data_IF_163756372654
#
_entry.id   IF_163756372654
#
_cell.length_a   1.000
_cell.length_b   1.000
_cell.length_c   1.000
_cell.angle_alpha   90.00
_cell.angle_beta   90.00
_cell.angle_gamma   90.00
#
_symmetry.space_group_name_H-M   'P 1'
#
loop_
_entity.id
_entity.type
_entity.pdbx_description
1 polymer ?
2 non-polymer ?
3 non-polymer ?
4 non-polymer ?
5 non-polymer ?
6 water ?
#
# COMPACT_ATOMS: atom_id res chain seq x y z
N UNK A 1 1.51 -17.86 -12.01
CA UNK A 1 2.08 -17.16 -10.91
C UNK A 1 1.47 -15.76 -10.80
N UNK A 2 1.13 -15.34 -9.59
CA UNK A 2 0.89 -13.92 -9.33
C UNK A 2 2.16 -13.41 -8.73
N UNK A 3 2.75 -12.39 -9.30
CA UNK A 3 3.94 -11.76 -8.79
C UNK A 3 3.55 -10.49 -8.04
N UNK A 4 4.01 -10.35 -6.81
CA UNK A 4 3.79 -9.16 -6.01
C UNK A 4 5.14 -8.60 -5.69
N UNK A 5 5.41 -7.37 -6.08
CA UNK A 5 6.69 -6.76 -5.77
C UNK A 5 6.47 -5.59 -4.83
N UNK A 6 7.14 -5.59 -3.68
CA UNK A 6 7.01 -4.46 -2.76
C UNK A 6 7.99 -3.37 -3.20
N UNK A 7 7.45 -2.26 -3.68
CA UNK A 7 8.28 -1.15 -4.12
C UNK A 7 8.63 -0.29 -2.92
N UNK A 8 7.63 -0.05 -2.08
CA UNK A 8 7.82 0.75 -0.87
C UNK A 8 7.05 0.12 0.27
N UNK A 9 7.68 0.07 1.44
CA UNK A 9 7.05 -0.60 2.56
C UNK A 9 6.79 0.32 3.75
N UNK A 10 7.20 1.59 3.70
CA UNK A 10 7.02 2.52 4.83
C UNK A 10 5.72 3.27 4.74
N UNK A 11 5.30 3.80 5.87
CA UNK A 11 4.19 4.71 5.91
C UNK A 11 4.63 6.07 5.39
N UNK A 12 3.71 7.03 5.39
CA UNK A 12 4.04 8.39 4.96
C UNK A 12 5.28 8.88 5.68
N UNK A 13 6.17 9.52 4.91
CA UNK A 13 7.43 10.04 5.40
C UNK A 13 8.59 9.11 5.12
N UNK A 14 8.32 7.82 4.90
CA UNK A 14 9.40 6.86 4.67
C UNK A 14 10.25 6.64 5.90
N UNK A 15 11.34 5.92 5.71
CA UNK A 15 12.25 5.57 6.81
C UNK A 15 13.69 5.61 6.30
N UNK A 16 14.55 6.45 6.89
CA UNK A 16 14.23 7.47 7.92
C UNK A 16 13.38 8.59 7.30
N UNK A 17 12.70 9.34 8.16
CA UNK A 17 11.89 10.44 7.70
C UNK A 17 12.72 11.71 7.73
N UNK A 18 12.57 12.52 6.67
CA UNK A 18 13.50 13.63 6.43
C UNK A 18 13.70 14.59 7.61
N UNK A 19 12.64 14.86 8.38
CA UNK A 19 12.72 15.80 9.49
C UNK A 19 12.67 15.10 10.84
N UNK A 20 12.90 13.79 10.89
CA UNK A 20 12.73 13.10 12.16
C UNK A 20 14.03 12.58 12.75
N UNK A 21 14.18 12.77 14.05
CA UNK A 21 15.34 12.26 14.79
C UNK A 21 14.90 11.40 15.94
N UNK A 22 13.83 10.63 15.72
CA UNK A 22 13.36 9.66 16.73
C UNK A 22 14.39 8.55 16.89
N UNK A 23 14.17 7.70 17.89
CA UNK A 23 15.20 6.66 18.15
C UNK A 23 15.51 5.83 16.92
N UNK A 24 14.51 5.52 16.09
CA UNK A 24 14.80 4.75 14.88
C UNK A 24 15.51 5.57 13.83
N UNK A 25 14.97 6.76 13.49
CA UNK A 25 15.57 7.54 12.41
C UNK A 25 16.98 7.95 12.76
N UNK A 26 17.19 8.44 13.98
CA UNK A 26 18.50 8.87 14.38
C UNK A 26 19.44 7.68 14.55
N UNK A 27 18.91 6.56 15.06
CA UNK A 27 19.71 5.35 15.18
C UNK A 27 20.15 4.83 13.81
N UNK A 28 19.27 4.92 12.81
CA UNK A 28 19.65 4.55 11.44
C UNK A 28 20.78 5.46 10.92
N UNK A 29 20.60 6.78 11.06
CA UNK A 29 21.62 7.70 10.57
C UNK A 29 22.95 7.57 11.30
N UNK A 30 22.89 7.26 12.59
CA UNK A 30 24.11 7.15 13.40
C UNK A 30 24.83 5.83 13.13
N UNK A 31 24.18 4.90 12.44
CA UNK A 31 24.76 3.60 12.17
C UNK A 31 24.70 2.63 13.34
N UNK A 32 23.88 2.94 14.34
CA UNK A 32 23.80 2.05 15.49
C UNK A 32 22.61 1.10 15.48
N UNK A 33 21.65 1.38 14.63
CA UNK A 33 20.44 0.56 14.50
C UNK A 33 20.53 -0.38 13.34
N UNK A 34 20.26 -1.66 13.60
CA UNK A 34 20.17 -2.60 12.50
C UNK A 34 18.81 -2.52 11.84
N UNK A 35 18.75 -1.76 10.76
CA UNK A 35 17.50 -1.52 10.04
C UNK A 35 17.79 -1.12 8.60
N UNK A 36 16.78 -1.25 7.76
CA UNK A 36 16.94 -0.96 6.35
C UNK A 36 16.03 0.20 5.96
N UNK A 37 16.56 1.15 5.20
CA UNK A 37 15.76 2.27 4.72
C UNK A 37 14.59 1.81 3.88
N UNK A 38 13.48 2.57 3.95
CA UNK A 38 12.25 2.22 3.22
C UNK A 38 11.63 3.44 2.60
N UNK A 39 11.19 3.28 1.36
CA UNK A 39 10.40 4.29 0.69
C UNK A 39 8.91 4.06 0.97
N UNK A 40 8.08 4.98 0.53
CA UNK A 40 6.65 5.01 0.86
C UNK A 40 5.84 3.96 0.11
N UNK A 41 4.96 3.32 0.88
CA UNK A 41 3.95 2.34 0.50
C UNK A 41 3.55 2.25 -0.97
N UNK A 42 3.93 1.15 -1.65
CA UNK A 42 3.49 0.92 -3.01
C UNK A 42 3.85 -0.51 -3.37
N UNK A 43 2.99 -1.18 -4.12
CA UNK A 43 3.32 -2.51 -4.63
C UNK A 43 3.05 -2.57 -6.09
N UNK A 44 3.64 -3.53 -6.78
CA UNK A 44 3.30 -3.78 -8.18
C UNK A 44 2.90 -5.24 -8.31
N UNK A 45 1.93 -5.48 -9.18
CA UNK A 45 1.36 -6.80 -9.38
C UNK A 45 1.47 -7.22 -10.84
N UNK A 46 1.67 -8.50 -11.08
CA UNK A 46 1.67 -8.99 -12.46
C UNK A 46 1.20 -10.43 -12.51
N UNK A 47 0.61 -10.86 -13.62
CA UNK A 47 0.31 -12.27 -13.86
C UNK A 47 1.33 -12.91 -14.80
N UNK A 48 2.29 -12.16 -15.33
CA UNK A 48 3.23 -12.73 -16.32
C UNK A 48 4.67 -12.25 -16.16
N UNK A 49 4.89 -11.29 -15.29
CA UNK A 49 6.25 -10.79 -15.06
C UNK A 49 6.66 -9.69 -16.01
N UNK A 50 5.80 -9.37 -16.97
CA UNK A 50 6.13 -8.37 -18.01
C UNK A 50 5.24 -7.14 -17.98
N UNK A 51 3.95 -7.36 -17.78
CA UNK A 51 2.97 -6.30 -17.63
C UNK A 51 2.61 -6.12 -16.17
N UNK A 52 2.74 -4.88 -15.67
CA UNK A 52 2.58 -4.63 -14.25
C UNK A 52 1.48 -3.64 -13.96
N UNK A 53 0.80 -3.87 -12.85
CA UNK A 53 -0.19 -2.92 -12.32
C UNK A 53 0.39 -2.33 -11.06
N UNK A 54 0.52 -1.00 -11.06
CA UNK A 54 1.06 -0.31 -9.93
C UNK A 54 -0.07 0.00 -8.97
N UNK A 55 0.05 -0.41 -7.70
CA UNK A 55 -0.96 -0.08 -6.71
C UNK A 55 -0.39 0.96 -5.78
N UNK A 56 -0.94 2.16 -5.93
CA UNK A 56 -0.46 3.39 -5.28
C UNK A 56 0.79 3.94 -5.92
N UNK A 57 0.81 5.23 -6.15
CA UNK A 57 1.97 5.86 -6.82
C UNK A 57 2.61 6.80 -5.80
N UNK A 58 3.67 6.34 -5.16
CA UNK A 58 4.23 7.06 -4.02
C UNK A 58 5.13 8.22 -4.47
N UNK A 59 5.39 9.16 -3.55
CA UNK A 59 6.30 10.25 -3.87
C UNK A 59 7.69 9.74 -4.20
N UNK A 60 8.01 8.50 -3.80
CA UNK A 60 9.32 7.92 -4.08
C UNK A 60 9.38 7.11 -5.35
N UNK A 61 8.44 7.31 -6.26
CA UNK A 61 8.29 6.40 -7.37
C UNK A 61 9.52 6.33 -8.27
N UNK A 62 10.23 7.44 -8.45
CA UNK A 62 11.39 7.36 -9.35
C UNK A 62 12.42 6.33 -8.83
N UNK A 63 12.75 6.45 -7.55
CA UNK A 63 13.73 5.49 -6.97
C UNK A 63 13.17 4.09 -6.96
N UNK A 64 11.86 3.97 -6.73
CA UNK A 64 11.26 2.62 -6.69
C UNK A 64 11.30 1.96 -8.05
N UNK A 65 10.98 2.68 -9.11
CA UNK A 65 11.00 2.07 -10.46
C UNK A 65 12.41 1.72 -10.84
N UNK A 66 13.37 2.59 -10.52
CA UNK A 66 14.77 2.37 -10.89
C UNK A 66 15.35 1.11 -10.24
N UNK A 67 14.81 0.73 -9.09
CA UNK A 67 15.31 -0.43 -8.34
C UNK A 67 14.71 -1.75 -8.81
N UNK A 68 13.72 -1.72 -9.67
CA UNK A 68 13.04 -2.96 -10.04
C UNK A 68 13.10 -3.08 -11.56
N UNK A 69 14.00 -3.93 -12.07
CA UNK A 69 14.32 -3.93 -13.50
C UNK A 69 13.14 -4.12 -14.46
N UNK A 70 12.13 -4.95 -14.10
CA UNK A 70 11.02 -5.10 -15.05
C UNK A 70 10.23 -3.82 -15.28
N UNK A 71 10.45 -2.79 -14.46
CA UNK A 71 9.83 -1.51 -14.72
C UNK A 71 10.35 -0.80 -15.95
N UNK A 72 11.49 -1.26 -16.49
CA UNK A 72 12.05 -0.71 -17.73
C UNK A 72 12.46 -1.84 -18.69
N UNK A 73 11.47 -2.36 -19.44
CA UNK A 73 11.73 -3.46 -20.38
C UNK A 73 12.50 -3.02 -21.62
N UNK A 74 12.65 -1.71 -21.83
CA UNK A 74 13.47 -1.21 -22.93
C UNK A 74 13.06 -1.78 -24.29
N UNK A 75 11.75 -1.80 -24.54
CA UNK A 75 11.26 -2.33 -25.82
C UNK A 75 11.17 -1.25 -26.91
N UNK A 76 11.32 0.01 -26.52
CA UNK A 76 11.24 1.13 -27.46
C UNK A 76 11.94 2.30 -26.78
N UNK A 77 12.17 3.38 -27.53
CA UNK A 77 12.87 4.55 -26.97
C UNK A 77 12.17 5.17 -25.77
N UNK A 78 10.84 5.12 -25.79
CA UNK A 78 10.05 5.42 -24.59
C UNK A 78 9.25 4.17 -24.21
N UNK A 79 9.39 3.74 -22.96
CA UNK A 79 8.73 2.51 -22.54
C UNK A 79 8.70 2.45 -21.03
N UNK A 80 7.80 1.60 -20.53
CA UNK A 80 7.67 1.36 -19.09
C UNK A 80 6.95 0.05 -18.91
N UNK A 81 7.24 -0.59 -17.79
CA UNK A 81 6.53 -1.81 -17.43
C UNK A 81 5.21 -1.52 -16.72
N UNK A 82 4.89 -0.27 -16.40
CA UNK A 82 3.61 0.08 -15.77
C UNK A 82 2.50 0.13 -16.84
N UNK A 83 1.52 -0.76 -16.73
CA UNK A 83 0.43 -0.79 -17.70
C UNK A 83 -0.85 -0.20 -17.18
N UNK A 84 -0.94 -0.03 -15.86
CA UNK A 84 -2.11 0.62 -15.24
C UNK A 84 -1.75 0.95 -13.82
N UNK A 85 -2.50 1.86 -13.23
CA UNK A 85 -2.31 2.25 -11.82
C UNK A 85 -3.64 2.08 -11.13
N UNK A 86 -3.61 1.50 -9.93
CA UNK A 86 -4.79 1.41 -9.09
C UNK A 86 -4.53 2.22 -7.83
N UNK A 87 -5.46 3.08 -7.46
CA UNK A 87 -5.33 3.87 -6.23
C UNK A 87 -6.30 3.38 -5.16
N UNK A 88 -5.81 3.17 -3.94
CA UNK A 88 -6.68 2.67 -2.89
C UNK A 88 -7.28 3.79 -2.04
N UNK A 89 -6.76 5.00 -2.21
CA UNK A 89 -7.23 6.19 -1.48
C UNK A 89 -6.60 7.39 -2.14
N UNK A 90 -6.93 8.59 -1.64
CA UNK A 90 -6.38 9.80 -2.22
C UNK A 90 -5.33 10.44 -1.31
N UNK A 91 -4.73 9.67 -0.42
CA UNK A 91 -3.67 10.23 0.43
C UNK A 91 -2.46 10.68 -0.42
N UNK A 92 -1.73 11.67 0.10
CA UNK A 92 -0.57 12.22 -0.60
C UNK A 92 0.49 11.13 -0.83
N UNK A 93 0.67 10.24 0.14
CA UNK A 93 1.68 9.20 -0.03
C UNK A 93 1.33 8.13 -1.06
N UNK A 94 0.08 8.11 -1.53
CA UNK A 94 -0.33 7.13 -2.49
C UNK A 94 -0.63 7.71 -3.85
N UNK A 95 -0.52 9.03 -3.97
CA UNK A 95 -0.91 9.67 -5.24
C UNK A 95 0.15 10.59 -5.85
N UNK A 96 1.05 11.14 -5.03
CA UNK A 96 1.95 12.16 -5.54
C UNK A 96 2.86 11.62 -6.66
N UNK A 97 3.19 10.33 -6.62
CA UNK A 97 4.00 9.73 -7.68
C UNK A 97 3.41 9.91 -9.07
N UNK A 98 2.08 10.10 -9.20
CA UNK A 98 1.52 10.34 -10.54
C UNK A 98 2.17 11.54 -11.22
N UNK A 99 2.52 12.58 -10.45
CA UNK A 99 3.20 13.75 -11.04
C UNK A 99 4.51 13.36 -11.70
N UNK A 100 5.20 12.38 -11.15
CA UNK A 100 6.47 11.91 -11.70
C UNK A 100 6.33 10.99 -12.88
N UNK A 101 5.09 10.63 -13.25
CA UNK A 101 4.85 9.84 -14.45
C UNK A 101 4.31 10.70 -15.58
N UNK A 102 4.38 12.02 -15.42
CA UNK A 102 3.86 12.95 -16.43
C UNK A 102 4.44 12.76 -17.83
N UNK A 103 5.68 12.31 -17.92
CA UNK A 103 6.34 12.19 -19.22
C UNK A 103 5.85 10.97 -20.00
N UNK A 104 5.00 10.16 -19.39
CA UNK A 104 4.53 8.92 -20.02
C UNK A 104 3.03 8.84 -20.21
N UNK A 105 2.34 9.96 -20.13
CA UNK A 105 0.91 9.91 -20.35
C UNK A 105 0.55 9.62 -21.80
N UNK A 106 -0.65 9.07 -22.05
CA UNK A 106 -1.71 8.81 -21.07
C UNK A 106 -1.53 7.54 -20.22
N UNK A 107 -2.10 7.54 -19.03
CA UNK A 107 -2.06 6.36 -18.16
C UNK A 107 -3.47 5.98 -17.79
N UNK A 108 -3.76 4.68 -17.68
CA UNK A 108 -5.06 4.22 -17.17
C UNK A 108 -5.01 4.14 -15.66
N UNK A 109 -5.90 4.86 -14.98
CA UNK A 109 -5.89 4.93 -13.52
C UNK A 109 -7.23 4.46 -13.05
N UNK A 110 -7.23 3.49 -12.15
CA UNK A 110 -8.44 2.97 -11.54
C UNK A 110 -8.57 3.53 -10.14
N UNK A 111 -9.71 4.13 -9.87
CA UNK A 111 -9.99 4.58 -8.51
C UNK A 111 -11.47 4.77 -8.33
N UNK A 112 -11.90 4.90 -7.08
CA UNK A 112 -13.33 5.07 -6.83
C UNK A 112 -13.80 6.48 -7.21
N UNK A 113 -15.11 6.67 -7.29
CA UNK A 113 -15.67 8.00 -7.50
C UNK A 113 -15.21 8.98 -6.39
N UNK A 114 -15.18 8.51 -5.14
CA UNK A 114 -14.74 9.34 -4.03
C UNK A 114 -13.33 9.89 -4.27
N UNK A 115 -12.41 9.00 -4.62
CA UNK A 115 -11.01 9.38 -4.85
C UNK A 115 -10.91 10.26 -6.07
N UNK A 116 -11.65 9.93 -7.15
CA UNK A 116 -11.63 10.78 -8.35
C UNK A 116 -12.11 12.19 -8.01
N UNK A 117 -13.11 12.33 -7.13
CA UNK A 117 -13.55 13.65 -6.70
C UNK A 117 -12.44 14.40 -5.98
N UNK A 118 -11.73 13.73 -5.06
CA UNK A 118 -10.59 14.42 -4.41
C UNK A 118 -9.54 14.83 -5.45
N UNK A 119 -9.31 13.97 -6.44
CA UNK A 119 -8.19 14.17 -7.38
C UNK A 119 -8.63 15.02 -8.59
N UNK A 120 -9.79 15.65 -8.50
CA UNK A 120 -10.21 16.66 -9.49
C UNK A 120 -10.59 17.96 -8.79
N UNK A 121 -10.36 18.05 -7.48
CA UNK A 121 -10.79 19.24 -6.71
C UNK A 121 -9.63 19.65 -5.80
N UNK A 122 -9.55 19.04 -4.61
CA UNK A 122 -8.54 19.42 -3.62
C UNK A 122 -7.09 19.17 -4.06
N UNK A 123 -6.84 18.05 -4.76
CA UNK A 123 -5.50 17.70 -5.25
C UNK A 123 -5.72 17.31 -6.69
N UNK A 124 -5.82 18.30 -7.58
CA UNK A 124 -6.46 18.08 -8.87
C UNK A 124 -5.55 17.45 -9.90
N UNK A 125 -4.97 16.31 -9.57
CA UNK A 125 -4.06 15.59 -10.49
C UNK A 125 -4.67 15.27 -11.84
N UNK A 126 -5.94 14.85 -11.85
CA UNK A 126 -6.54 14.51 -13.11
C UNK A 126 -6.59 15.78 -13.98
N UNK A 127 -6.92 16.94 -13.38
CA UNK A 127 -7.01 18.14 -14.19
C UNK A 127 -5.63 18.60 -14.64
N UNK A 128 -4.67 18.61 -13.74
CA UNK A 128 -3.32 19.10 -14.05
C UNK A 128 -2.73 18.25 -15.14
N UNK A 129 -2.78 16.95 -14.97
CA UNK A 129 -2.03 16.07 -15.85
C UNK A 129 -2.64 15.94 -17.22
N UNK A 130 -3.87 16.38 -17.38
CA UNK A 130 -4.53 16.32 -18.68
C UNK A 130 -3.72 17.10 -19.74
N UNK A 131 -2.95 18.08 -19.28
CA UNK A 131 -2.08 18.87 -20.19
C UNK A 131 -0.80 18.18 -20.64
N UNK A 132 -0.54 16.99 -20.13
CA UNK A 132 0.56 16.18 -20.59
C UNK A 132 -0.01 15.04 -21.40
N UNK A 133 -0.06 15.21 -22.71
CA UNK A 133 -0.51 14.21 -23.65
C UNK A 133 -1.72 13.43 -23.19
N UNK A 134 -2.76 14.14 -22.73
CA UNK A 134 -4.00 13.47 -22.41
C UNK A 134 -4.12 13.08 -20.94
N UNK A 135 -3.01 12.98 -20.23
CA UNK A 135 -3.08 12.75 -18.79
C UNK A 135 -3.59 11.38 -18.32
N UNK A 136 -4.38 11.39 -17.25
CA UNK A 136 -4.84 10.19 -16.59
C UNK A 136 -6.21 9.87 -17.08
N UNK A 137 -6.39 8.61 -17.49
CA UNK A 137 -7.70 8.16 -18.00
C UNK A 137 -8.39 7.38 -16.90
N UNK A 138 -9.48 7.95 -16.38
CA UNK A 138 -10.14 7.39 -15.19
C UNK A 138 -10.98 6.16 -15.54
N UNK A 139 -10.73 5.10 -14.76
CA UNK A 139 -11.56 3.90 -14.84
C UNK A 139 -12.17 3.77 -13.43
N UNK A 140 -13.47 3.79 -13.36
CA UNK A 140 -14.15 3.83 -12.10
C UNK A 140 -14.16 2.50 -11.40
N UNK A 141 -13.70 2.48 -10.15
CA UNK A 141 -13.85 1.30 -9.30
C UNK A 141 -15.18 1.41 -8.60
N UNK A 142 -16.11 0.49 -8.91
CA UNK A 142 -17.39 0.51 -8.21
C UNK A 142 -17.24 -0.09 -6.84
N UNK A 143 -18.17 0.21 -5.95
CA UNK A 143 -18.06 -0.31 -4.57
C UNK A 143 -18.56 -1.72 -4.35
N UNK A 144 -19.05 -2.34 -5.42
CA UNK A 144 -19.45 -3.73 -5.37
C UNK A 144 -18.90 -4.39 -6.64
N UNK A 145 -18.81 -5.70 -6.66
CA UNK A 145 -18.38 -6.39 -7.87
C UNK A 145 -16.87 -6.38 -8.01
N UNK A 146 -16.40 -6.72 -9.21
CA UNK A 146 -14.98 -6.89 -9.49
C UNK A 146 -14.59 -6.22 -10.80
N UNK A 147 -13.28 -6.17 -11.06
CA UNK A 147 -12.80 -5.59 -12.32
C UNK A 147 -11.54 -6.31 -12.73
N UNK A 148 -11.29 -6.31 -14.04
CA UNK A 148 -10.10 -6.93 -14.60
C UNK A 148 -9.46 -5.88 -15.51
N UNK A 149 -8.15 -5.71 -15.38
CA UNK A 149 -7.38 -4.79 -16.21
C UNK A 149 -6.81 -5.62 -17.35
N UNK A 150 -7.06 -5.19 -18.59
CA UNK A 150 -6.73 -6.02 -19.75
C UNK A 150 -5.28 -6.43 -19.85
N UNK A 151 -4.35 -5.59 -19.39
CA UNK A 151 -2.94 -5.94 -19.49
C UNK A 151 -2.55 -7.16 -18.67
N UNK A 152 -3.33 -7.43 -17.60
CA UNK A 152 -3.10 -8.60 -16.76
C UNK A 152 -4.40 -9.34 -16.69
N UNK A 153 -4.74 -10.06 -17.76
CA UNK A 153 -6.13 -10.55 -17.83
C UNK A 153 -6.43 -11.67 -16.85
N UNK A 154 -5.41 -12.27 -16.24
CA UNK A 154 -5.63 -13.32 -15.25
C UNK A 154 -5.78 -12.80 -13.81
N UNK A 155 -5.70 -11.49 -13.59
CA UNK A 155 -5.88 -10.93 -12.24
C UNK A 155 -7.27 -10.32 -12.14
N UNK A 156 -8.04 -10.83 -11.19
CA UNK A 156 -9.37 -10.29 -10.92
C UNK A 156 -9.37 -9.54 -9.60
N UNK A 157 -9.75 -8.27 -9.66
CA UNK A 157 -9.67 -7.40 -8.49
C UNK A 157 -11.04 -7.23 -7.87
N UNK A 158 -11.14 -7.43 -6.56
CA UNK A 158 -12.44 -7.19 -5.89
C UNK A 158 -12.21 -6.20 -4.78
N UNK A 159 -12.74 -4.95 -4.94
CA UNK A 159 -12.55 -3.98 -3.87
C UNK A 159 -13.44 -4.23 -2.66
N UNK A 160 -12.95 -3.83 -1.49
CA UNK A 160 -13.76 -3.84 -0.27
C UNK A 160 -13.65 -2.51 0.43
N UNK A 161 -14.76 -1.79 0.55
CA UNK A 161 -14.59 -0.49 1.20
C UNK A 161 -14.23 -0.67 2.67
N UNK A 162 -13.33 0.18 3.15
CA UNK A 162 -12.93 0.20 4.54
C UNK A 162 -13.42 1.46 5.18
N UNK A 163 -13.32 1.57 6.50
CA UNK A 163 -13.71 2.79 7.17
C UNK A 163 -13.03 4.01 6.59
N UNK A 164 -13.82 5.03 6.28
CA UNK A 164 -13.30 6.18 5.56
C UNK A 164 -12.48 7.08 6.45
N UNK A 165 -11.28 7.43 5.96
CA UNK A 165 -10.40 8.37 6.64
C UNK A 165 -9.76 9.22 5.54
N UNK A 166 -10.51 10.21 5.05
CA UNK A 166 -10.07 10.99 3.91
C UNK A 166 -8.93 11.90 4.33
N UNK A 167 -8.10 12.29 3.35
CA UNK A 167 -6.93 13.11 3.68
C UNK A 167 -7.28 14.50 4.11
N UNK A 168 -6.32 15.17 4.77
CA UNK A 168 -6.60 16.49 5.34
C UNK A 168 -7.03 17.54 4.33
N UNK A 169 -6.63 17.43 3.07
CA UNK A 169 -7.01 18.43 2.07
C UNK A 169 -8.38 18.22 1.51
N UNK A 170 -9.01 17.09 1.81
CA UNK A 170 -10.24 16.71 1.11
C UNK A 170 -11.37 17.54 1.51
N UNK A 171 -12.09 18.10 0.48
CA UNK A 171 -13.29 18.89 0.66
C UNK A 171 -14.33 18.13 1.49
N UNK A 172 -14.12 16.84 1.70
CA UNK A 172 -14.96 16.05 2.60
C UNK A 172 -14.20 15.23 3.69
N UNK A 173 -13.11 15.74 4.26
CA UNK A 173 -12.46 15.05 5.44
C UNK A 173 -13.41 15.01 6.69
N UNK A 174 -14.21 16.02 6.78
CA UNK A 174 -15.11 16.09 7.92
C UNK A 174 -16.40 15.37 7.60
N UNK A 175 -16.55 14.91 6.37
CA UNK A 175 -17.79 14.25 5.92
C UNK A 175 -17.46 12.98 5.15
N UNK A 176 -17.01 11.95 5.85
CA UNK A 176 -16.50 10.71 5.25
C UNK A 176 -17.55 9.95 4.43
N UNK A 177 -17.12 9.35 3.32
CA UNK A 177 -18.00 8.54 2.46
C UNK A 177 -17.44 7.20 2.11
N UNK A 178 -18.30 6.17 1.93
CA UNK A 178 -17.76 4.89 1.47
C UNK A 178 -17.09 5.12 0.12
N UNK A 179 -15.96 4.46 -0.07
CA UNK A 179 -15.15 4.70 -1.25
C UNK A 179 -13.94 5.60 -1.01
N UNK A 180 -13.87 6.26 0.13
CA UNK A 180 -12.65 7.02 0.43
C UNK A 180 -11.47 6.05 0.54
N UNK A 181 -11.73 4.85 1.06
CA UNK A 181 -10.65 3.90 1.35
C UNK A 181 -11.05 2.51 0.99
N UNK A 182 -10.16 1.79 0.34
CA UNK A 182 -10.39 0.43 -0.09
C UNK A 182 -9.32 -0.49 0.39
N UNK A 183 -9.72 -1.74 0.59
CA UNK A 183 -8.77 -2.86 0.58
C UNK A 183 -9.04 -3.59 -0.72
N UNK A 184 -8.09 -4.38 -1.20
CA UNK A 184 -8.27 -5.07 -2.45
C UNK A 184 -8.01 -6.54 -2.32
N UNK A 185 -8.93 -7.38 -2.77
CA UNK A 185 -8.61 -8.78 -2.99
C UNK A 185 -8.18 -8.89 -4.43
N UNK A 186 -7.11 -9.62 -4.68
CA UNK A 186 -6.70 -9.88 -6.06
C UNK A 186 -6.58 -11.36 -6.20
N UNK A 187 -7.24 -11.92 -7.22
CA UNK A 187 -7.23 -13.35 -7.47
C UNK A 187 -6.54 -13.66 -8.79
N UNK A 188 -5.61 -14.62 -8.79
CA UNK A 188 -5.14 -15.18 -10.04
C UNK A 188 -6.20 -16.23 -10.47
N UNK A 189 -6.96 -15.95 -11.52
CA UNK A 189 -8.05 -16.82 -11.87
C UNK A 189 -7.59 -18.11 -12.55
N UNK A 190 -6.27 -18.27 -12.79
CA UNK A 190 -5.74 -19.56 -13.30
C UNK A 190 -5.57 -20.53 -12.15
N UNK A 191 -5.38 -20.03 -10.94
CA UNK A 191 -5.04 -20.90 -9.80
C UNK A 191 -5.97 -20.75 -8.60
N UNK A 192 -6.73 -19.66 -8.55
CA UNK A 192 -7.50 -19.37 -7.35
C UNK A 192 -6.69 -18.68 -6.27
N UNK A 193 -5.38 -18.53 -6.45
CA UNK A 193 -4.57 -17.85 -5.45
C UNK A 193 -5.02 -16.42 -5.19
N UNK A 194 -5.07 -16.00 -3.92
CA UNK A 194 -5.63 -14.69 -3.61
C UNK A 194 -4.81 -13.90 -2.62
N UNK A 195 -4.61 -12.63 -2.95
CA UNK A 195 -3.91 -11.67 -2.11
C UNK A 195 -4.94 -10.72 -1.56
N UNK A 196 -4.88 -10.44 -0.26
CA UNK A 196 -5.69 -9.34 0.25
C UNK A 196 -4.72 -8.24 0.68
N UNK A 197 -4.94 -7.03 0.15
CA UNK A 197 -4.02 -5.93 0.37
C UNK A 197 -4.78 -4.77 0.99
N UNK A 198 -4.35 -4.35 2.17
CA UNK A 198 -5.00 -3.25 2.85
C UNK A 198 -3.96 -2.49 3.62
N UNK A 199 -3.25 -1.55 2.94
CA UNK A 199 -2.16 -0.85 3.62
C UNK A 199 -2.69 0.11 4.71
N UNK A 200 -3.97 0.47 4.66
CA UNK A 200 -4.57 1.24 5.73
C UNK A 200 -5.75 0.43 6.25
N UNK A 201 -5.77 0.12 7.54
CA UNK A 201 -6.82 -0.74 8.08
C UNK A 201 -7.11 -0.20 9.47
N UNK A 202 -8.26 0.44 9.66
CA UNK A 202 -8.54 1.09 10.92
C UNK A 202 -9.65 0.40 11.68
N UNK A 203 -10.21 -0.66 11.09
CA UNK A 203 -11.37 -1.33 11.67
C UNK A 203 -11.55 -2.66 10.98
N UNK A 204 -11.91 -3.68 11.76
CA UNK A 204 -12.30 -4.95 11.18
C UNK A 204 -13.66 -5.28 11.73
N UNK A 205 -14.39 -6.10 10.99
CA UNK A 205 -15.70 -6.56 11.41
C UNK A 205 -15.83 -8.00 10.91
N UNK A 206 -16.94 -8.67 11.20
CA UNK A 206 -17.09 -10.05 10.74
C UNK A 206 -17.08 -10.19 9.23
N UNK A 207 -17.68 -9.25 8.51
CA UNK A 207 -17.71 -9.38 7.04
C UNK A 207 -16.31 -9.37 6.49
N UNK A 208 -15.49 -8.46 7.00
CA UNK A 208 -14.14 -8.33 6.52
C UNK A 208 -13.33 -9.57 6.87
N UNK A 209 -13.50 -10.04 8.10
CA UNK A 209 -12.77 -11.21 8.54
C UNK A 209 -13.09 -12.43 7.68
N UNK A 210 -14.38 -12.61 7.36
CA UNK A 210 -14.77 -13.74 6.56
C UNK A 210 -14.15 -13.67 5.18
N UNK A 211 -14.14 -12.48 4.62
CA UNK A 211 -13.61 -12.35 3.29
C UNK A 211 -12.10 -12.61 3.32
N UNK A 212 -11.44 -12.18 4.40
CA UNK A 212 -9.99 -12.41 4.54
C UNK A 212 -9.60 -13.89 4.65
N UNK A 213 -10.49 -14.74 5.16
CA UNK A 213 -10.21 -16.17 5.27
C UNK A 213 -10.12 -16.86 3.90
N UNK A 214 -10.65 -16.20 2.88
CA UNK A 214 -10.54 -16.67 1.51
C UNK A 214 -9.20 -16.39 0.86
N UNK A 215 -8.37 -15.57 1.53
CA UNK A 215 -7.08 -15.18 0.97
C UNK A 215 -6.00 -16.20 1.27
N UNK A 216 -4.96 -16.21 0.44
CA UNK A 216 -3.76 -16.97 0.72
C UNK A 216 -2.66 -16.14 1.40
N UNK A 217 -2.58 -14.85 1.07
CA UNK A 217 -1.60 -13.95 1.64
C UNK A 217 -2.32 -12.69 2.06
N UNK A 218 -2.02 -12.22 3.27
CA UNK A 218 -2.58 -10.98 3.81
C UNK A 218 -1.44 -10.00 3.92
N UNK A 219 -1.60 -8.86 3.26
CA UNK A 219 -0.57 -7.83 3.21
C UNK A 219 -1.27 -6.60 3.78
N UNK A 220 -1.03 -6.34 5.05
CA UNK A 220 -1.84 -5.37 5.76
C UNK A 220 -1.09 -4.35 6.59
N UNK A 221 -1.80 -3.25 6.88
CA UNK A 221 -1.33 -2.12 7.69
C UNK A 221 -0.44 -2.54 8.86
N UNK A 222 0.81 -2.04 8.84
CA UNK A 222 1.79 -2.29 9.87
C UNK A 222 2.27 -0.97 10.48
N UNK A 223 1.40 0.06 10.46
CA UNK A 223 1.90 1.42 10.74
C UNK A 223 2.56 1.57 12.10
N UNK A 224 1.86 1.20 13.16
CA UNK A 224 2.30 1.49 14.54
C UNK A 224 2.27 0.24 15.40
N UNK A 225 3.26 0.12 16.28
CA UNK A 225 3.26 -0.97 17.23
C UNK A 225 2.22 -0.74 18.34
N UNK A 226 2.14 0.48 18.85
CA UNK A 226 1.17 0.87 19.88
C UNK A 226 0.38 2.07 19.39
N UNK A 227 -0.85 2.22 19.87
CA UNK A 227 -1.72 3.31 19.39
C UNK A 227 -1.10 4.68 19.69
N UNK A 228 -0.37 4.78 20.82
CA UNK A 228 0.26 6.05 21.20
C UNK A 228 1.76 6.13 20.87
N UNK A 229 2.20 5.37 19.89
CA UNK A 229 3.60 5.37 19.47
C UNK A 229 4.18 6.76 19.18
N UNK A 230 3.41 7.61 18.52
CA UNK A 230 4.00 8.90 18.14
C UNK A 230 4.31 9.74 19.40
N UNK A 231 3.43 9.67 20.40
CA UNK A 231 3.70 10.32 21.69
C UNK A 231 4.87 9.70 22.44
N UNK A 232 4.96 8.37 22.41
CA UNK A 232 6.06 7.66 23.08
C UNK A 232 7.40 8.06 22.50
N UNK A 233 7.41 8.32 21.20
CA UNK A 233 8.67 8.68 20.55
C UNK A 233 8.94 10.17 20.63
N UNK A 234 7.98 10.95 21.12
CA UNK A 234 8.13 12.40 21.27
C UNK A 234 7.99 13.17 19.97
N UNK A 235 7.38 12.56 18.95
CA UNK A 235 7.36 13.22 17.66
C UNK A 235 5.99 13.65 17.24
N UNK A 236 5.07 13.65 18.18
CA UNK A 236 3.76 14.22 17.96
C UNK A 236 2.70 13.68 18.89
N UNK A 237 1.45 14.04 18.60
CA UNK A 237 0.35 13.71 19.48
C UNK A 237 -0.75 12.87 18.83
N UNK A 238 -0.61 12.58 17.54
CA UNK A 238 -1.64 11.80 16.86
C UNK A 238 -1.61 10.36 17.33
N UNK A 239 -2.78 9.76 17.43
CA UNK A 239 -2.82 8.35 17.73
C UNK A 239 -3.21 7.58 16.50
N UNK A 240 -3.01 6.26 16.56
CA UNK A 240 -3.44 5.36 15.51
C UNK A 240 -4.93 5.49 15.23
N UNK A 241 -5.75 5.48 16.28
CA UNK A 241 -7.18 5.64 16.10
C UNK A 241 -7.54 6.93 15.40
N UNK A 242 -6.81 8.00 15.69
CA UNK A 242 -7.09 9.27 15.01
C UNK A 242 -6.73 9.19 13.54
N UNK A 243 -5.74 8.39 13.21
CA UNK A 243 -5.24 8.31 11.84
C UNK A 243 -5.84 7.18 11.04
N UNK A 244 -6.68 6.37 11.66
CA UNK A 244 -7.28 5.25 10.94
C UNK A 244 -6.43 4.01 10.85
N UNK A 245 -5.59 3.77 11.87
CA UNK A 245 -4.68 2.60 11.87
C UNK A 245 -4.87 1.77 13.09
N UNK A 246 -5.06 0.48 12.90
CA UNK A 246 -5.03 -0.47 14.01
C UNK A 246 -3.58 -0.79 14.33
N UNK A 247 -3.15 -0.50 15.55
CA UNK A 247 -1.78 -0.82 15.94
C UNK A 247 -1.58 -2.33 16.05
N UNK A 248 -0.34 -2.80 15.96
CA UNK A 248 -0.08 -4.24 16.11
C UNK A 248 -0.48 -4.79 17.46
N UNK A 249 -0.05 -4.11 18.51
CA UNK A 249 -0.16 -4.66 19.86
C UNK A 249 -1.41 -4.16 20.55
N UNK A 250 -1.85 -4.91 21.54
CA UNK A 250 -3.02 -4.52 22.32
C UNK A 250 -4.32 -5.18 21.85
N UNK A 251 -5.36 -5.06 22.67
CA UNK A 251 -6.64 -5.67 22.29
C UNK A 251 -7.26 -5.00 21.07
N UNK A 252 -7.73 -5.81 20.13
CA UNK A 252 -8.25 -5.31 18.87
C UNK A 252 -7.16 -4.96 17.89
N UNK A 253 -5.90 -5.15 18.31
CA UNK A 253 -4.77 -4.85 17.42
C UNK A 253 -4.60 -5.88 16.32
N UNK A 254 -3.72 -5.63 15.36
CA UNK A 254 -3.64 -6.54 14.22
C UNK A 254 -3.02 -7.87 14.56
N UNK A 255 -2.12 -7.94 15.54
CA UNK A 255 -1.61 -9.27 15.88
C UNK A 255 -2.71 -10.16 16.46
N UNK A 256 -3.56 -9.61 17.31
CA UNK A 256 -4.74 -10.36 17.79
C UNK A 256 -5.63 -10.79 16.63
N UNK A 257 -5.89 -9.88 15.70
CA UNK A 257 -6.67 -10.25 14.52
C UNK A 257 -5.99 -11.36 13.72
N UNK A 258 -4.71 -11.21 13.45
CA UNK A 258 -3.98 -12.16 12.60
C UNK A 258 -3.83 -13.53 13.25
N UNK A 259 -4.00 -13.59 14.56
CA UNK A 259 -4.03 -14.89 15.23
C UNK A 259 -5.15 -15.79 14.70
N UNK A 260 -6.20 -15.18 14.16
CA UNK A 260 -7.29 -15.94 13.60
C UNK A 260 -6.99 -16.55 12.25
N UNK A 261 -5.81 -16.23 11.70
CA UNK A 261 -5.44 -16.63 10.34
C UNK A 261 -4.16 -17.45 10.22
N UNK A 262 -4.14 -18.63 10.84
CA UNK A 262 -2.92 -19.44 10.87
C UNK A 262 -2.43 -19.93 9.51
N UNK A 263 -3.33 -20.21 8.58
CA UNK A 263 -2.93 -20.78 7.29
C UNK A 263 -2.36 -19.76 6.32
N UNK A 264 -2.75 -18.50 6.50
CA UNK A 264 -2.32 -17.46 5.56
C UNK A 264 -0.87 -17.02 5.73
N UNK A 265 -0.20 -16.68 4.62
CA UNK A 265 1.01 -15.90 4.73
C UNK A 265 0.59 -14.51 5.18
N UNK A 266 1.33 -13.94 6.13
CA UNK A 266 0.91 -12.67 6.74
C UNK A 266 2.09 -11.72 6.68
N UNK A 267 1.90 -10.55 6.08
CA UNK A 267 2.98 -9.57 5.91
C UNK A 267 2.49 -8.18 6.32
N UNK A 268 3.24 -7.49 7.19
CA UNK A 268 2.92 -6.11 7.56
C UNK A 268 3.58 -5.13 6.60
N UNK A 269 2.84 -4.14 6.14
CA UNK A 269 3.38 -3.16 5.21
C UNK A 269 2.83 -1.79 5.60
N UNK A 270 3.40 -0.71 5.06
CA UNK A 270 3.05 0.69 5.46
C UNK A 270 3.43 0.87 6.93
N UNK A 271 4.73 0.75 7.19
CA UNK A 271 5.26 0.76 8.57
C UNK A 271 5.82 2.13 8.83
N UNK A 272 5.37 2.77 9.91
CA UNK A 272 5.89 4.12 10.21
C UNK A 272 7.34 4.10 10.72
N UNK A 273 8.02 5.22 10.49
CA UNK A 273 9.42 5.35 10.88
C UNK A 273 9.63 5.12 12.39
N UNK A 274 8.59 5.36 13.21
CA UNK A 274 8.66 5.20 14.67
C UNK A 274 8.50 3.76 15.13
N UNK A 275 8.18 2.82 14.25
CA UNK A 275 7.70 1.52 14.72
C UNK A 275 8.91 0.66 15.06
N UNK A 276 8.96 0.15 16.30
CA UNK A 276 10.11 -0.67 16.69
C UNK A 276 10.30 -1.93 15.83
N UNK A 277 9.30 -2.38 15.07
CA UNK A 277 9.53 -3.57 14.26
C UNK A 277 10.53 -3.32 13.14
N UNK A 278 10.85 -2.06 12.86
CA UNK A 278 11.89 -1.76 11.87
C UNK A 278 13.27 -2.13 12.40
N UNK A 279 13.44 -2.14 13.72
CA UNK A 279 14.73 -2.47 14.34
C UNK A 279 14.83 -3.97 14.38
N UNK A 280 15.76 -4.53 13.61
CA UNK A 280 15.83 -5.97 13.43
C UNK A 280 16.17 -6.68 14.73
N UNK A 281 16.76 -5.95 15.66
CA UNK A 281 17.08 -6.52 16.97
C UNK A 281 16.06 -6.29 18.09
N UNK A 282 14.88 -5.74 17.78
CA UNK A 282 13.98 -5.37 18.87
C UNK A 282 13.19 -6.58 19.34
N UNK A 283 12.68 -6.52 20.58
CA UNK A 283 11.77 -7.57 21.06
C UNK A 283 10.47 -7.56 20.27
N UNK A 284 10.08 -6.39 19.75
CA UNK A 284 8.86 -6.31 18.96
C UNK A 284 9.01 -7.08 17.65
N UNK A 285 10.16 -6.94 16.98
CA UNK A 285 10.41 -7.67 15.76
C UNK A 285 10.43 -9.18 16.08
N UNK A 286 11.04 -9.54 17.21
CA UNK A 286 11.10 -10.95 17.58
C UNK A 286 9.69 -11.51 17.80
N UNK A 287 8.80 -10.69 18.37
CA UNK A 287 7.41 -11.12 18.60
C UNK A 287 6.62 -11.34 17.29
N UNK A 288 6.79 -10.44 16.33
CA UNK A 288 6.13 -10.60 15.06
C UNK A 288 6.58 -11.91 14.39
N UNK A 289 7.89 -12.15 14.44
CA UNK A 289 8.45 -13.38 13.88
C UNK A 289 7.90 -14.63 14.56
N UNK A 290 7.78 -14.56 15.89
CA UNK A 290 7.26 -15.69 16.66
C UNK A 290 5.84 -16.01 16.21
N UNK A 291 5.10 -14.99 15.81
CA UNK A 291 3.71 -15.13 15.41
C UNK A 291 3.52 -15.52 13.94
N UNK A 292 4.64 -15.72 13.24
CA UNK A 292 4.59 -16.08 11.84
C UNK A 292 4.23 -14.92 10.93
N UNK A 293 4.48 -13.72 11.41
CA UNK A 293 4.16 -12.54 10.64
C UNK A 293 5.47 -11.92 10.11
N UNK A 294 5.48 -11.53 8.84
CA UNK A 294 6.64 -10.93 8.22
C UNK A 294 6.54 -9.44 8.17
N UNK A 295 7.70 -8.79 8.10
CA UNK A 295 7.75 -7.33 8.00
C UNK A 295 8.23 -6.98 6.60
N UNK A 296 7.36 -6.37 5.80
CA UNK A 296 7.74 -6.02 4.43
C UNK A 296 8.98 -5.10 4.37
N UNK A 297 9.77 -5.29 3.33
CA UNK A 297 10.94 -4.43 3.09
C UNK A 297 10.94 -4.08 1.62
N UNK A 298 11.66 -3.01 1.26
CA UNK A 298 11.67 -2.60 -0.15
C UNK A 298 12.37 -3.65 -0.97
N UNK A 299 11.77 -4.04 -2.08
CA UNK A 299 12.36 -5.05 -2.92
C UNK A 299 11.92 -6.46 -2.58
N UNK A 300 11.05 -6.61 -1.58
CA UNK A 300 10.53 -7.94 -1.26
C UNK A 300 9.68 -8.46 -2.41
N UNK A 301 9.90 -9.72 -2.78
CA UNK A 301 9.13 -10.38 -3.81
C UNK A 301 8.25 -11.44 -3.15
N UNK A 302 6.95 -11.40 -3.44
CA UNK A 302 6.03 -12.42 -2.95
C UNK A 302 5.46 -13.10 -4.16
N UNK A 303 5.57 -14.41 -4.20
CA UNK A 303 5.03 -15.21 -5.30
C UNK A 303 3.87 -16.01 -4.78
N UNK A 304 2.72 -15.86 -5.43
CA UNK A 304 1.59 -16.70 -5.08
C UNK A 304 1.38 -17.72 -6.17
N UNK A 305 1.57 -19.02 -5.88
CA UNK A 305 1.50 -20.06 -6.90
C UNK A 305 0.18 -20.78 -6.95
N UNK A 306 -0.53 -20.81 -5.84
CA UNK A 306 -1.69 -21.68 -5.74
C UNK A 306 -2.53 -21.26 -4.58
N UNK A 307 -3.72 -21.81 -4.51
CA UNK A 307 -4.62 -21.53 -3.43
C UNK A 307 -4.53 -22.66 -2.42
N UNK A 308 -4.71 -22.34 -1.14
CA UNK A 308 -4.56 -23.33 -0.06
C UNK A 308 -5.61 -24.45 -0.07
N UNK A 309 -6.84 -24.16 -0.48
CA UNK A 309 -7.84 -25.23 -0.70
C UNK A 309 -7.77 -25.77 -2.13
X LIG B 1 11.63 8.78 13.07
X LIG C 1 -1.73 7.75 6.84
X LIG C 1 -2.14 7.82 8.03
X LIG C 1 -1.61 6.66 6.25
X LIG C 1 -1.33 9.01 6.12
X LIG C 1 -1.10 8.73 4.74
X LIG C 1 -0.10 9.59 6.84
X LIG C 1 1.05 8.60 6.91
X LIG C 1 1.05 7.52 6.23
X LIG C 1 2.05 8.85 7.66
X LIG D 1 -0.16 6.62 4.65
X LIG E 1 4.01 8.57 8.77
#
# INVERSE_FOLDING_TARGET
MMYIQVLGSAAGGGFPQWNCNCVNCKGYRDGTLKATARTQSSIALSDDGVHWILCNASPDIRAQLQAFAPMQPARALRDTGINAIVLLDSQIDHTTGLLSLREGCPHQVWCTDMVHQDLTTGFPLFNMLSHWNGGLQWNRIELEGSFVIDACPNLKFTPFPLRSAAPPYSPHRFDPHPGDNLGLMVEDTRTGGKLFYAPGLGQVDEKLLAMMHGADCLLVDGTLWEDDEMQRRGVGTRTGREMGHLAQNGPGGTLEVLDGFPRQRKVLIHINNTNPILDENSPERAEVLRRGVEVAFDGMSIELLEHHH
ZN ZN
MLT C1 O1 O2 C2 O3 C3 C4 O4 O5
MN MN
NA NA
#
